data_IF_909962604730
#
_entry.id   IF_909962604730
#
_cell.length_a   1.000
_cell.length_b   1.000
_cell.length_c   1.000
_cell.angle_alpha   90.00
_cell.angle_beta   90.00
_cell.angle_gamma   90.00
#
_symmetry.space_group_name_H-M   'P 1'
#
loop_
_entity.id
_entity.type
_entity.pdbx_description
1 polymer ?
#
# COMPACT_ATOMS: atom_id res chain seq x y z
N UNK A 1 33.24 1.39 -7.06
CA UNK A 1 32.63 2.69 -8.04
C UNK A 1 31.23 1.82 -8.18
N UNK A 2 30.63 0.74 -8.52
CA UNK A 2 29.54 -0.25 -8.73
C UNK A 2 29.00 -0.30 -7.19
N UNK A 3 29.99 -1.03 -6.04
CA UNK A 3 29.36 -1.51 -4.66
C UNK A 3 29.15 0.15 -4.04
N UNK A 4 30.01 1.36 -4.19
CA UNK A 4 29.51 2.49 -3.92
C UNK A 4 28.32 3.50 -3.89
N UNK A 5 27.65 3.28 -5.19
CA UNK A 5 26.70 3.69 -5.50
C UNK A 5 25.21 2.78 -4.94
N UNK A 6 24.06 3.99 -4.98
CA UNK A 6 23.10 3.07 -4.31
C UNK A 6 22.10 2.49 -4.79
N UNK A 7 22.13 2.02 -6.82
CA UNK A 7 21.89 1.31 -7.18
C UNK A 7 23.37 0.72 -8.60
N UNK A 8 23.65 -0.36 -8.11
CA UNK A 8 25.02 -1.27 -9.03
C UNK A 8 24.43 -1.41 -10.12
N UNK A 9 24.62 -1.19 -11.09
CA UNK A 9 24.13 -2.07 -12.66
C UNK A 9 25.46 -2.31 -13.82
N UNK A 10 25.92 -3.56 -13.52
CA UNK A 10 26.59 -4.64 -14.13
C UNK A 10 25.95 -5.37 -15.46
N UNK A 11 27.41 -4.68 -16.52
CA UNK A 11 27.29 -5.61 -18.11
C UNK A 11 27.71 -6.79 -18.21
N UNK A 12 27.18 -7.67 -18.61
CA UNK A 12 27.91 -9.21 -18.60
C UNK A 12 27.94 -9.00 -20.19
N UNK A 13 29.44 -8.87 -20.26
CA UNK A 13 30.79 -9.00 -21.39
C UNK A 13 30.92 -10.42 -21.59
N UNK A 14 32.02 -10.88 -22.46
CA UNK A 14 33.02 -12.53 -22.55
C UNK A 14 33.63 -12.11 -22.07
N UNK A 15 34.88 -11.07 -21.63
CA UNK A 15 36.18 -10.58 -21.19
C UNK A 15 35.79 -10.80 -19.41
N UNK A 16 35.07 -10.40 -18.73
CA UNK A 16 35.00 -10.50 -17.48
C UNK A 16 33.28 -10.67 -16.56
N UNK A 17 33.20 -11.25 -15.33
CA UNK A 17 31.75 -11.22 -14.79
C UNK A 17 32.03 -10.22 -13.47
N UNK A 18 33.25 -10.36 -12.78
CA UNK A 18 33.41 -9.51 -11.93
C UNK A 18 32.04 -8.11 -11.51
N UNK A 19 32.43 -7.58 -12.30
CA UNK A 19 31.34 -6.14 -12.11
C UNK A 19 30.00 -6.74 -11.83
N UNK A 20 29.83 -7.77 -12.67
CA UNK A 20 28.07 -8.22 -12.47
C UNK A 20 27.87 -8.93 -11.48
N UNK A 21 29.16 -9.91 -10.72
CA UNK A 21 28.82 -10.61 -9.74
C UNK A 21 28.76 -9.48 -8.33
N UNK A 22 29.34 -8.61 -8.40
CA UNK A 22 29.35 -7.03 -7.75
C UNK A 22 28.22 -6.17 -7.90
N UNK A 23 27.23 -6.45 -8.57
CA UNK A 23 26.12 -5.85 -9.14
C UNK A 23 24.97 -5.74 -8.75
N UNK A 24 23.47 -5.07 -8.34
CA UNK A 24 22.29 -5.40 -8.14
C UNK A 24 21.58 -6.20 -9.72
N UNK A 25 21.96 -5.30 -10.50
CA UNK A 25 21.29 -5.53 -11.86
C UNK A 25 22.37 -5.95 -12.80
N UNK A 26 22.37 -7.25 -13.67
CA UNK A 26 23.33 -7.55 -14.81
C UNK A 26 22.14 -7.15 -15.75
N UNK A 27 23.31 -7.13 -17.59
CA UNK A 27 22.62 -6.43 -18.19
C UNK A 27 23.38 -6.79 -19.52
N UNK A 28 22.79 -7.36 -20.17
CA UNK A 28 23.91 -8.27 -21.54
C UNK A 28 24.22 -6.78 -22.45
N UNK A 29 23.70 -5.33 -22.71
CA UNK A 29 23.90 -4.30 -23.53
C UNK A 29 23.59 -3.11 -22.45
N UNK A 30 23.85 -1.61 -22.87
CA UNK A 30 23.95 -0.74 -22.18
C UNK A 30 22.44 -0.27 -22.30
N UNK A 31 22.30 -0.24 -23.79
CA UNK A 31 20.71 0.12 -24.23
C UNK A 31 19.47 -0.02 -23.73
N UNK A 32 19.46 -1.51 -22.46
CA UNK A 32 19.44 -1.89 -21.56
C UNK A 32 18.49 -1.18 -20.43
N UNK A 33 19.66 -0.45 -20.31
CA UNK A 33 19.57 0.93 -19.16
C UNK A 33 18.47 1.49 -19.24
N UNK A 34 17.78 2.19 -20.42
CA UNK A 34 17.11 2.85 -20.94
C UNK A 34 15.72 2.53 -20.22
N UNK A 35 15.37 1.47 -20.94
CA UNK A 35 14.16 0.91 -20.46
C UNK A 35 14.08 0.27 -19.08
N UNK A 36 15.09 -0.10 -18.11
CA UNK A 36 15.11 -0.23 -16.71
C UNK A 36 15.17 0.72 -16.11
N UNK A 37 15.39 1.96 -16.26
CA UNK A 37 15.07 3.46 -15.21
C UNK A 37 13.89 4.21 -15.57
N UNK A 38 13.82 4.24 -17.60
CA UNK A 38 12.64 5.06 -17.73
C UNK A 38 11.19 4.21 -17.28
N UNK A 39 11.41 2.85 -17.27
CA UNK A 39 9.92 2.02 -17.50
C UNK A 39 10.01 1.28 -15.62
N UNK A 40 10.96 0.71 -15.83
CA UNK A 40 10.98 -0.45 -14.43
C UNK A 40 10.89 0.40 -13.25
N UNK A 41 11.96 1.51 -13.21
CA UNK A 41 12.12 2.58 -12.34
C UNK A 41 11.23 3.39 -11.57
N UNK A 42 10.65 3.51 -12.79
CA UNK A 42 8.94 4.86 -12.76
C UNK A 42 8.05 4.09 -12.38
N UNK A 43 8.00 2.55 -12.43
CA UNK A 43 6.62 2.01 -11.80
C UNK A 43 6.85 1.84 -10.85
N UNK A 44 8.60 0.70 -10.47
CA UNK A 44 8.70 0.49 -8.77
C UNK A 44 8.59 1.83 -8.08
N UNK A 45 9.56 2.72 -8.69
CA UNK A 45 8.55 4.12 -7.87
C UNK A 45 7.13 4.07 -7.33
N UNK A 46 6.99 4.42 -8.48
CA UNK A 46 4.91 4.65 -7.90
C UNK A 46 3.98 3.29 -7.25
N UNK A 47 4.40 2.22 -7.41
CA UNK A 47 4.07 1.36 -6.56
C UNK A 47 4.43 1.46 -5.63
N UNK A 48 5.49 1.35 -5.30
CA UNK A 48 6.02 1.38 -3.54
C UNK A 48 5.14 2.59 -3.19
N UNK A 49 5.46 3.44 -3.60
CA UNK A 49 5.24 5.00 -2.47
C UNK A 49 3.49 4.95 -2.28
N UNK A 50 2.45 4.29 -3.42
CA UNK A 50 1.36 4.14 -2.90
C UNK A 50 1.01 2.70 -2.47
N UNK A 51 1.99 1.81 -2.33
CA UNK A 51 1.45 0.30 -1.46
C UNK A 51 1.83 0.98 0.28
N UNK A 52 2.83 2.16 0.26
CA UNK A 52 3.25 2.40 1.61
C UNK A 52 2.56 3.33 1.75
N UNK A 53 1.84 3.90 1.11
CA UNK A 53 1.17 5.17 1.72
C UNK A 53 -0.70 4.71 2.21
N UNK A 54 -1.37 3.35 1.26
CA UNK A 54 -1.88 2.66 1.72
C UNK A 54 -2.03 1.73 2.94
N UNK A 55 -0.86 0.99 2.88
CA UNK A 55 -0.35 0.56 3.99
C UNK A 55 -0.60 1.10 5.59
N UNK A 56 -0.03 2.59 5.63
CA UNK A 56 -0.32 3.48 6.52
C UNK A 56 -1.80 3.77 6.89
N UNK A 57 -2.39 3.82 6.32
CA UNK A 57 -4.28 4.55 5.62
C UNK A 57 -4.54 3.16 6.59
N UNK A 58 -4.39 1.57 6.20
CA UNK A 58 -4.94 1.04 6.58
C UNK A 58 -4.76 0.20 8.12
N UNK A 59 -3.47 0.59 8.60
CA UNK A 59 -2.68 0.24 10.08
C UNK A 59 -3.58 1.17 10.76
N UNK A 60 -3.18 2.29 10.42
CA UNK A 60 -3.74 3.69 10.96
C UNK A 60 -5.33 3.58 11.42
N UNK A 61 -6.26 3.62 10.42
CA UNK A 61 -7.27 3.52 10.71
C UNK A 61 -7.82 2.19 11.47
N UNK A 62 -7.42 1.07 11.77
CA UNK A 62 -7.71 0.08 12.54
C UNK A 62 -7.40 0.20 13.77
N UNK A 63 -6.21 0.97 14.14
CA UNK A 63 -5.74 1.48 15.58
C UNK A 63 -6.38 2.51 16.35
N UNK A 64 -6.56 3.41 15.35
CA UNK A 64 -7.38 4.09 15.58
C UNK A 64 -8.88 4.10 16.15
N UNK A 65 -9.48 2.72 15.38
CA UNK A 65 -10.70 2.22 15.63
C UNK A 65 -11.13 2.04 17.24
N UNK A 66 -9.74 0.89 17.38
CA UNK A 66 -9.70 0.74 19.03
C UNK A 66 -9.53 1.58 19.68
N UNK A 67 -9.08 2.38 19.29
CA UNK A 67 -8.32 3.64 20.71
C UNK A 67 -9.54 4.73 20.81
N UNK A 68 -11.20 4.47 19.63
CA UNK A 68 -11.94 5.48 20.02
C UNK A 68 -12.77 4.59 20.88
N UNK A 69 -12.64 2.90 21.21
CA UNK A 69 -13.25 2.16 22.00
C UNK A 69 -12.73 2.66 23.33
N UNK A 70 -11.84 2.64 23.37
CA UNK A 70 -10.67 3.12 24.99
C UNK A 70 -11.12 4.40 25.88
N UNK A 71 -12.19 5.35 24.96
CA UNK A 71 -12.96 6.75 25.34
C UNK A 71 -14.06 5.96 26.32
N UNK A 72 -14.55 4.68 25.69
CA UNK A 72 -15.92 4.23 26.44
C UNK A 72 -15.58 3.21 27.34
N UNK A 73 -14.57 2.61 27.69
CA UNK A 73 -14.53 1.45 28.46
C UNK A 73 -13.30 1.96 29.75
N UNK A 74 -13.17 3.37 29.67
CA UNK A 74 -12.36 3.77 30.64
C UNK A 74 -10.59 3.70 30.49
N UNK A 75 -10.28 4.11 29.57
CA UNK A 75 -9.09 3.17 29.08
C UNK A 75 -8.61 1.91 29.93
N UNK A 76 -9.29 0.86 30.21
CA UNK A 76 -9.53 -0.72 30.57
C UNK A 76 -8.53 -1.93 29.99
N UNK A 77 -8.16 -0.94 28.69
CA UNK A 77 -7.37 -1.92 27.42
C UNK A 77 -7.97 -2.67 27.09
N UNK A 78 -9.49 -2.75 27.21
CA UNK A 78 -10.39 -3.93 26.39
C UNK A 78 -10.20 -3.94 24.81
N UNK A 79 -10.14 -4.92 24.30
CA UNK A 79 -10.24 -4.88 22.77
C UNK A 79 -11.61 -5.34 22.72
N UNK A 80 -12.60 -4.47 21.68
CA UNK A 80 -13.98 -5.13 20.98
C UNK A 80 -13.82 -6.33 20.67
N UNK A 81 -12.67 -6.04 20.06
CA UNK A 81 -12.46 -7.23 18.27
C UNK A 81 -11.73 -8.78 19.17
N UNK A 82 -12.46 -9.77 18.69
CA UNK A 82 -11.35 -10.81 19.15
C UNK A 82 -10.19 -10.87 18.87
N UNK A 83 -9.46 -11.85 19.30
CA UNK A 83 -7.74 -11.85 19.06
C UNK A 83 -7.78 -12.77 17.61
N UNK A 84 -8.14 -13.46 17.51
CA UNK A 84 -8.22 -14.53 16.04
C UNK A 84 -8.54 -13.46 14.89
N UNK A 85 -9.74 -12.77 15.18
CA UNK A 85 -10.05 -11.95 14.04
C UNK A 85 -9.28 -10.87 13.76
N UNK A 86 -8.58 -10.10 15.05
CA UNK A 86 -7.69 -9.08 15.02
C UNK A 86 -6.33 -9.36 14.24
N UNK A 87 -5.50 -10.90 14.67
CA UNK A 87 -4.61 -11.61 13.55
C UNK A 87 -5.06 -11.73 12.34
N UNK A 88 -6.02 -12.00 12.05
CA UNK A 88 -6.45 -12.19 10.16
C UNK A 88 -6.92 -11.00 9.86
N UNK A 89 -7.14 -9.88 10.71
CA UNK A 89 -7.28 -8.55 9.64
C UNK A 89 -5.95 -8.29 9.06
N UNK A 90 -4.41 -8.67 9.28
CA UNK A 90 -3.83 -8.48 9.16
C UNK A 90 -2.95 -8.90 8.17
N UNK A 91 -3.22 -9.70 8.51
CA UNK A 91 -2.57 -11.30 7.49
C UNK A 91 -3.25 -11.87 7.00
N UNK A 92 -4.58 -12.07 6.76
CA UNK A 92 -5.63 -12.59 5.29
C UNK A 92 -6.09 -11.19 4.68
N UNK A 93 -6.95 -10.92 5.35
CA UNK A 93 -7.47 -9.45 4.22
C UNK A 93 -7.53 -8.71 4.27
N UNK A 94 -5.92 -8.00 4.71
CA UNK A 94 -4.97 -6.77 3.90
C UNK A 94 -3.94 -6.88 3.22
N UNK A 95 -3.64 -8.18 3.50
CA UNK A 95 -1.94 -8.25 3.28
C UNK A 95 -1.93 -8.47 1.71
N UNK A 96 -3.08 -8.99 0.78
CA UNK A 96 -3.31 -8.92 -0.44
C UNK A 96 -3.28 -7.90 -1.17
N UNK A 97 -4.29 -6.65 -0.90
CA UNK A 97 -4.95 -5.08 -1.83
C UNK A 97 -3.25 -4.42 -1.67
N UNK A 98 -2.18 -3.92 -0.70
CA UNK A 98 -1.36 -3.64 -1.03
C UNK A 98 -0.03 -4.51 -1.87
N UNK A 99 -0.20 -5.58 -1.48
CA UNK A 99 0.93 -6.17 -2.85
C UNK A 99 0.17 -6.86 -4.12
N UNK A 100 -0.84 -6.55 -4.01
CA UNK A 100 -1.31 -6.57 -5.80
C UNK A 100 -1.29 -4.94 -6.27
N UNK A 101 -1.54 -3.86 -5.61
CA UNK A 101 -1.08 -2.55 -5.87
C UNK A 101 0.27 -2.31 -6.30
N UNK A 102 1.09 -2.80 -5.16
CA UNK A 102 2.55 -3.15 -5.69
C UNK A 102 3.25 -4.00 -6.72
N UNK A 103 2.78 -5.01 -7.21
CA UNK A 103 3.24 -5.99 -8.24
C UNK A 103 2.48 -5.42 -9.61
N UNK A 104 1.27 -5.00 -9.65
CA UNK A 104 0.33 -5.06 -10.87
C UNK A 104 0.20 -3.79 -11.75
N UNK A 105 -0.41 -2.50 -10.23
CA UNK A 105 -0.73 -1.41 -10.75
C UNK A 105 0.55 -0.52 -12.33
N UNK A 106 -0.15 0.25 -12.84
CA UNK A 106 0.92 0.78 -13.97
C UNK A 106 0.14 2.17 -14.27
N UNK A 107 0.86 3.08 -13.43
CA UNK A 107 0.20 4.63 -14.06
C UNK A 107 0.69 5.05 -15.41
N UNK A 108 1.56 4.23 -16.15
CA UNK A 108 1.60 4.37 -17.56
C UNK A 108 1.91 3.49 -18.67
N UNK A 109 1.77 3.30 -19.62
CA UNK A 109 1.88 2.11 -20.45
C UNK A 109 3.78 2.40 -20.89
N UNK A 110 4.21 1.22 -21.24
CA UNK A 110 5.81 1.19 -21.52
C UNK A 110 6.29 1.99 -22.25
N UNK A 111 5.43 2.43 -23.47
CA UNK A 111 5.76 3.09 -24.86
C UNK A 111 6.10 4.23 -24.55
N UNK A 112 4.95 4.84 -24.08
CA UNK A 112 4.90 6.12 -23.54
C UNK A 112 5.41 6.93 -22.29
N UNK A 113 6.20 5.66 -21.65
CA UNK A 113 7.68 6.28 -20.98
C UNK A 113 8.99 6.29 -21.32
N UNK A 114 9.48 5.40 -22.13
CA UNK A 114 9.91 5.11 -23.59
C UNK A 114 10.26 6.63 -24.57
N UNK A 115 9.13 6.57 -25.20
CA UNK A 115 8.67 7.70 -25.84
C UNK A 115 8.83 9.28 -25.29
N UNK A 116 8.24 9.26 -24.16
CA UNK A 116 8.28 10.39 -23.54
C UNK A 116 9.51 10.73 -21.84
N UNK A 117 10.70 10.73 -21.95
CA UNK A 117 11.66 10.57 -20.69
C UNK A 117 11.57 11.52 -19.80
N UNK A 118 11.11 13.08 -20.21
CA UNK A 118 10.92 13.72 -19.49
C UNK A 118 9.37 13.64 -18.29
N UNK A 119 9.02 12.49 -18.23
CA UNK A 119 8.23 11.90 -17.14
C UNK A 119 8.85 11.64 -15.92
N UNK A 120 9.70 10.32 -16.30
CA UNK A 120 10.49 10.42 -15.05
C UNK A 120 11.12 11.33 -14.04
N UNK A 121 11.39 12.35 -15.05
CA UNK A 121 11.64 13.90 -13.60
C UNK A 121 11.11 14.00 -12.29
N UNK A 122 9.65 13.74 -13.05
CA UNK A 122 8.48 13.16 -12.14
C UNK A 122 9.15 12.22 -10.91
N UNK A 123 9.35 11.45 -11.15
CA UNK A 123 9.91 10.32 -10.21
C UNK A 123 11.09 10.68 -9.43
N UNK A 124 12.02 11.16 -9.87
CA UNK A 124 13.57 11.41 -9.74
C UNK A 124 13.24 13.44 -8.72
N UNK A 125 12.04 13.78 -8.90
CA UNK A 125 11.68 14.46 -7.33
C UNK A 125 10.91 14.15 -6.68
N UNK A 126 10.68 13.40 -6.48
CA UNK A 126 9.77 12.35 -5.54
C UNK A 126 8.83 13.10 -5.12
N UNK A 127 8.09 12.89 -6.57
CA UNK A 127 6.34 13.97 -6.47
C UNK A 127 5.31 12.65 -5.55
N UNK A 128 5.48 11.47 -5.94
CA UNK A 128 4.43 10.77 -5.40
C UNK A 128 4.76 10.11 -3.94
N UNK A 129 5.60 10.41 -3.27
CA UNK A 129 5.59 10.19 -1.96
C UNK A 129 6.82 11.52 -1.34
N UNK A 130 5.77 12.62 -1.01
CA UNK A 130 5.64 13.22 -0.09
C UNK A 130 6.15 13.48 1.29
N UNK A 131 6.48 13.91 2.14
CA UNK A 131 6.76 14.01 3.80
C UNK A 131 5.12 14.39 4.06
N UNK A 132 4.36 15.59 3.05
CA UNK A 132 3.29 16.14 3.65
C UNK A 132 1.93 14.61 3.10
N UNK A 133 2.68 14.07 2.43
CA UNK A 133 1.49 12.79 2.14
C UNK A 133 1.27 11.95 3.25
N UNK A 134 2.27 11.99 4.19
CA UNK A 134 2.22 11.27 5.33
C UNK A 134 0.87 11.71 6.17
N UNK A 135 1.47 12.73 6.11
CA UNK A 135 0.03 13.83 7.10
C UNK A 135 -0.92 13.61 6.55
N UNK A 136 -1.30 13.52 5.28
CA UNK A 136 -2.71 13.82 4.96
C UNK A 136 -3.27 12.25 4.92
N UNK A 137 -2.62 10.92 4.51
CA UNK A 137 -3.07 9.86 5.25
C UNK A 137 -3.61 9.65 6.65
N UNK A 138 -2.55 10.29 7.14
CA UNK A 138 -2.82 9.86 8.46
C UNK A 138 -4.10 10.77 9.21
N UNK A 139 -4.44 12.36 9.06
CA UNK A 139 -5.97 12.47 8.50
C UNK A 139 -6.61 12.04 8.64
N UNK A 140 -6.32 11.62 6.97
CA UNK A 140 -7.80 10.68 6.56
C UNK A 140 -8.14 9.32 7.00
N UNK A 141 -6.84 9.18 7.85
CA UNK A 141 -7.12 7.35 8.25
C UNK A 141 -8.44 7.74 9.96
N UNK A 142 -8.04 8.95 10.78
CA UNK A 142 -8.30 9.67 11.59
C UNK A 142 -9.99 9.15 11.19
N UNK A 143 -10.42 10.47 10.03
CA UNK A 143 -11.43 10.83 9.62
C UNK A 143 -12.17 9.49 9.39
N UNK A 144 -11.72 8.52 8.92
CA UNK A 144 -12.37 7.00 8.39
C UNK A 144 -12.48 6.48 9.45
N UNK A 145 -11.68 5.81 10.27
CA UNK A 145 -12.08 5.70 11.87
C UNK A 145 -13.14 6.38 12.55
N UNK A 146 -12.91 7.57 12.33
CA UNK A 146 -14.43 7.91 13.58
C UNK A 146 -15.60 7.84 13.10
N UNK A 147 -15.42 8.32 11.80
CA UNK A 147 -16.98 7.92 10.51
C UNK A 147 -17.50 6.29 10.86
N UNK A 148 -16.54 4.93 10.62
CA UNK A 148 -17.10 4.07 11.03
C UNK A 148 -16.98 3.76 12.78
N UNK A 149 -16.46 4.12 13.92
CA UNK A 149 -16.94 4.12 14.77
C UNK A 149 -18.73 4.48 14.95
N UNK A 150 -18.40 5.86 15.09
CA UNK A 150 -19.38 6.78 15.46
C UNK A 150 -21.00 6.16 14.64
N UNK A 151 -20.68 6.01 13.14
CA UNK A 151 -22.19 4.96 12.66
C UNK A 151 -22.12 3.87 13.06
N UNK A 152 -21.29 3.16 13.54
CA UNK A 152 -21.96 1.96 14.37
C UNK A 152 -22.34 1.88 15.62
N UNK A 153 -21.85 3.20 16.49
CA UNK A 153 -22.14 2.85 17.54
C UNK A 153 -23.52 3.48 17.89
N UNK A 154 -24.26 5.16 16.84
CA UNK A 154 -25.63 5.16 16.69
C UNK A 154 -26.53 4.34 15.59
N UNK A 155 -25.82 3.19 15.21
CA UNK A 155 -26.70 2.31 14.59
C UNK A 155 -27.40 1.02 15.43
N UNK A 156 -26.81 1.04 16.42
CA UNK A 156 -26.65 0.27 17.43
C UNK A 156 -27.33 1.27 18.74
N UNK A 157 -27.46 2.28 18.75
CA UNK A 157 -28.06 3.28 20.12
C UNK A 157 -29.20 2.43 20.03
N UNK A 158 -29.22 2.46 21.28
CA UNK A 158 -31.04 1.95 22.09
C UNK A 158 -31.31 0.51 22.25
N UNK A 159 -30.19 -0.24 21.77
CA UNK A 159 -29.72 -1.92 21.51
C UNK A 159 -28.88 -2.66 22.22
N UNK A 160 -29.67 -3.62 22.86
CA UNK A 160 -29.07 -4.89 23.25
C UNK A 160 -27.83 -5.72 22.85
N UNK A 161 -26.43 -5.28 22.51
CA UNK A 161 -25.66 -5.75 21.63
C UNK A 161 -24.35 -5.90 22.84
N UNK A 162 -23.66 -7.52 22.31
CA UNK A 162 -22.67 -7.63 23.01
C UNK A 162 -21.51 -6.91 22.46
N UNK A 163 -20.25 -7.01 23.35
CA UNK A 163 -19.29 -6.30 22.59
C UNK A 163 -18.55 -6.29 21.63
N UNK A 164 -18.41 -7.90 21.71
CA UNK A 164 -17.65 -8.82 20.35
C UNK A 164 -19.05 -8.52 19.39
N UNK A 165 -19.89 -8.46 19.36
CA UNK A 165 -21.05 -8.43 18.45
C UNK A 165 -21.00 -6.95 17.37
N UNK A 166 -20.64 -5.79 18.02
CA UNK A 166 -20.02 -4.88 17.89
C UNK A 166 -18.78 -4.80 17.13
N UNK A 167 -17.67 -5.12 18.25
CA UNK A 167 -16.29 -5.38 17.29
C UNK A 167 -16.76 -6.11 16.13
N UNK A 168 -17.23 -7.09 15.87
CA UNK A 168 -17.59 -7.88 14.22
C UNK A 168 -17.68 -6.88 13.60
N UNK A 169 -18.89 -6.12 13.70
CA UNK A 169 -19.59 -5.37 12.97
C UNK A 169 -18.65 -4.09 12.74
N UNK A 170 -17.53 -3.24 13.93
CA UNK A 170 -17.35 -2.00 13.54
C UNK A 170 -16.15 -2.95 12.19
N UNK A 171 -14.81 -4.15 12.37
CA UNK A 171 -14.14 -4.66 11.99
C UNK A 171 -14.70 -5.02 10.72
N UNK A 172 -16.09 -5.41 9.80
CA UNK A 172 -16.17 -5.54 8.83
C UNK A 172 -16.58 -4.67 7.76
N UNK A 173 -17.24 -3.28 8.53
CA UNK A 173 -17.55 -2.42 8.03
C UNK A 173 -15.98 -1.63 8.10
N UNK A 174 -14.83 -1.32 8.52
CA UNK A 174 -13.38 -1.15 7.80
C UNK A 174 -13.19 -2.10 6.56
N UNK A 175 -12.90 -3.04 6.98
CA UNK A 175 -12.76 -4.16 5.78
C UNK A 175 -12.71 -3.88 4.45
N UNK A 176 -14.16 -3.78 4.35
CA UNK A 176 -15.30 -3.23 3.42
C UNK A 176 -14.96 -1.68 3.11
N UNK A 177 -14.64 -1.30 3.19
CA UNK A 177 -14.44 0.25 3.39
C UNK A 177 -12.83 0.49 2.72
N UNK A 178 -12.15 -0.48 3.41
CA UNK A 178 -10.42 -0.32 2.69
C UNK A 178 -10.35 -1.32 1.51
N UNK A 179 -11.21 -2.01 1.47
CA UNK A 179 -11.31 -2.62 -0.18
C UNK A 179 -11.54 -1.89 -0.78
N UNK A 180 -12.79 -1.20 -0.93
CA UNK A 180 -13.25 -0.28 -1.23
C UNK A 180 -12.26 0.93 -1.70
N UNK A 181 -11.50 0.94 -1.19
CA UNK A 181 -10.64 2.08 -1.07
C UNK A 181 -9.63 2.01 -2.34
N UNK A 182 -9.46 0.76 -2.15
CA UNK A 182 -8.07 0.17 -2.66
C UNK A 182 -8.57 -0.35 -4.15
N UNK A 183 -9.68 -0.21 -4.52
CA UNK A 183 -10.63 -0.39 -5.62
C UNK A 183 -10.48 0.81 -6.32
N UNK A 184 -10.79 1.96 -5.45
CA UNK A 184 -10.78 3.46 -6.20
C UNK A 184 -9.62 3.52 -6.61
N UNK A 185 -8.59 3.75 -5.53
CA UNK A 185 -7.29 3.90 -6.03
C UNK A 185 -6.92 3.20 -6.95
N UNK A 186 -7.10 2.40 -7.76
CA UNK A 186 -6.30 0.90 -8.48
C UNK A 186 -6.66 1.65 -10.06
N UNK A 187 -5.54 2.21 -10.88
CA UNK A 187 -5.53 2.95 -12.07
C UNK A 187 -5.74 1.56 -13.20
N UNK A 188 -5.14 0.73 -12.99
CA UNK A 188 -5.28 -0.59 -13.50
C UNK A 188 -5.85 -1.69 -13.23
N UNK A 189 -7.36 -1.68 -13.75
CA UNK A 189 -8.29 -3.01 -13.62
C UNK A 189 -7.63 -4.05 -14.75
N UNK A 190 -6.73 -4.77 -14.34
CA UNK A 190 -5.96 -5.82 -14.70
C UNK A 190 -6.89 -7.15 -14.20
N UNK A 191 -7.63 -8.11 -15.15
CA UNK A 191 -8.86 -9.04 -14.71
C UNK A 191 -8.04 -10.22 -13.58
N UNK A 192 -6.31 -10.05 -12.94
CA UNK A 192 -6.15 -10.43 -12.01
C UNK A 192 -6.57 -9.42 -10.57
N UNK A 193 -6.45 -8.30 -11.01
CA UNK A 193 -6.78 -7.35 -9.86
C UNK A 193 -8.23 -8.24 -9.17
N UNK A 194 -9.49 -7.99 -10.13
CA UNK A 194 -10.62 -8.25 -9.69
C UNK A 194 -10.78 -9.70 -9.18
N UNK A 195 -9.97 -10.53 -9.82
CA UNK A 195 -10.05 -12.11 -9.62
C UNK A 195 -9.57 -12.75 -7.68
N UNK A 196 -8.88 -10.96 -7.23
CA UNK A 196 -8.16 -11.27 -5.80
C UNK A 196 -8.78 -10.59 -4.91
N UNK A 197 -9.77 -9.74 -5.46
CA UNK A 197 -10.05 -8.68 -4.48
C UNK A 197 -11.76 -9.19 -4.14
N UNK A 198 -12.01 -10.51 -4.88
CA UNK A 198 -13.47 -11.28 -4.54
C UNK A 198 -12.86 -12.54 -3.53
N UNK A 199 -11.87 -12.50 -3.57
CA UNK A 199 -11.54 -14.33 -2.65
C UNK A 199 -10.61 -13.82 -1.78
#
# INVERSE_FOLDING_TARGET
>A
MIQTADVGVGLSGQEGRQAVMASDFALSRFKFLERLLLVHGHWCYDRLARMILYFFLKNATFVFLIFWYQLYCGFSAMVMIDQIHLMSYNLMFTAFPPLVIGAYDRAAPASLLTERPGLYAAARRGLAYRRHSYWLVLAESVYISVVIFFTAASAYWDTHVDVWQFGTCAMTCCLVIMLVYVAIETRSWVSNVLLLLIY
#
